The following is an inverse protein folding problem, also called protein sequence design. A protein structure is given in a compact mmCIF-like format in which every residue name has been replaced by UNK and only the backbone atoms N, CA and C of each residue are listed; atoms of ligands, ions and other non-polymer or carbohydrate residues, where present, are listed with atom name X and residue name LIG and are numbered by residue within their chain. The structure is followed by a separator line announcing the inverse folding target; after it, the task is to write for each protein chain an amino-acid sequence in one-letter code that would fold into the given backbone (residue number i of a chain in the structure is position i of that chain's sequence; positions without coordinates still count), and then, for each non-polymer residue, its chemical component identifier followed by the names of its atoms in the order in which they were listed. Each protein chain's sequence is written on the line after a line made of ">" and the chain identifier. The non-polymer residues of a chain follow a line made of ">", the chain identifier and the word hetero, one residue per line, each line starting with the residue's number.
data_IF_266055144118
#
_entry.id   IF_266055144118
#
_cell.length_a   1.000
_cell.length_b   1.000
_cell.length_c   1.000
_cell.angle_alpha   90.00
_cell.angle_beta   90.00
_cell.angle_gamma   90.00
#
_symmetry.space_group_name_H-M   'P 1'
#
loop_
_entity.id
_entity.type
_entity.pdbx_description
1 polymer ?
#
# COMPACT_ATOMS: atom_id res chain seq x y z
N UNK A 1 4.39 4.64 -2.46
CA UNK A 1 3.73 4.49 -1.46
C UNK A 1 2.65 2.68 -2.02
N UNK A 2 1.72 3.30 -2.86
CA UNK A 2 1.07 1.87 -3.06
C UNK A 2 1.73 0.45 -3.75
N UNK A 3 2.51 1.58 -4.86
CA UNK A 3 3.37 0.40 -5.77
C UNK A 3 4.66 -0.31 -4.05
N UNK A 4 5.02 0.23 -3.38
CA UNK A 4 5.75 -0.43 -2.73
C UNK A 4 5.40 -1.36 -1.87
N UNK A 5 3.91 -0.54 -1.33
CA UNK A 5 2.89 -1.62 -0.77
C UNK A 5 2.80 -2.83 -1.10
N UNK A 6 2.83 -3.11 -2.56
CA UNK A 6 2.48 -3.72 -3.43
C UNK A 6 3.49 -4.77 -3.89
N UNK A 7 4.73 -4.57 -3.92
CA UNK A 7 6.08 -5.03 -4.36
C UNK A 7 6.59 -5.91 -2.91
N UNK A 8 6.53 -4.37 -1.99
CA UNK A 8 6.39 -5.52 -0.25
C UNK A 8 5.82 -6.91 -0.28
N UNK A 9 4.69 -6.68 -0.33
CA UNK A 9 3.50 -7.84 0.07
C UNK A 9 3.82 -9.09 -1.14
N UNK A 10 4.23 -8.77 -2.33
CA UNK A 10 4.47 -9.53 -3.52
C UNK A 10 5.64 -10.79 -2.93
N UNK A 11 6.70 -9.89 -2.34
CA UNK A 11 8.02 -10.40 -2.30
C UNK A 11 8.26 -11.09 -1.02
N UNK A 12 7.02 -10.86 -0.30
CA UNK A 12 6.93 -11.69 1.16
C UNK A 12 5.97 -12.42 1.18
N UNK A 13 5.46 -12.92 -0.37
CA UNK A 13 4.35 -14.39 -0.10
C UNK A 13 2.80 -13.68 0.26
N UNK A 14 2.80 -12.52 0.79
CA UNK A 14 1.69 -11.85 1.49
C UNK A 14 0.26 -11.60 0.77
N UNK A 15 0.58 -11.37 -0.44
CA UNK A 15 -0.63 -11.29 -1.26
C UNK A 15 -0.14 -11.23 -2.64
N UNK A 16 -0.75 -11.52 -3.57
CA UNK A 16 -0.66 -12.22 -5.01
C UNK A 16 -1.43 -11.40 -5.75
N UNK A 17 -1.25 -11.49 -7.34
CA UNK A 17 -1.87 -11.16 -8.10
C UNK A 17 -3.50 -11.50 -8.29
N UNK A 18 -4.46 -10.65 -8.16
CA UNK A 18 -6.01 -10.80 -8.42
C UNK A 18 -6.32 -10.76 -6.72
N UNK A 19 -5.64 -10.42 -5.88
CA UNK A 19 -6.13 -9.64 -4.28
C UNK A 19 -5.77 -8.27 -4.53
N UNK A 20 -6.54 -7.97 -3.16
CA UNK A 20 -6.46 -6.81 -2.93
C UNK A 20 -5.78 -6.50 -1.77
N UNK A 21 -5.38 -5.27 -1.41
CA UNK A 21 -4.44 -4.65 -0.44
C UNK A 21 -5.13 -3.64 0.03
N UNK A 22 -5.53 -3.01 1.79
CA UNK A 22 -5.40 -1.83 1.80
C UNK A 22 -4.17 -1.14 2.71
N UNK A 23 -3.62 0.44 1.72
CA UNK A 23 -3.14 0.60 1.94
C UNK A 23 -3.17 1.94 2.31
N UNK A 24 -2.60 2.45 3.72
CA UNK A 24 -2.66 3.64 4.73
C UNK A 24 -1.68 4.00 4.96
N UNK A 25 -1.63 5.51 4.62
CA UNK A 25 -0.16 6.45 4.81
C UNK A 25 -0.66 7.99 5.19
N UNK A 26 0.45 8.76 5.01
CA UNK A 26 0.31 9.65 4.63
C UNK A 26 0.77 10.55 3.20
N UNK A 27 -0.12 11.28 2.72
CA UNK A 27 -0.10 12.38 1.58
C UNK A 27 -0.25 13.72 2.13
N UNK A 28 0.54 15.15 1.70
CA UNK A 28 1.95 14.06 1.02
C UNK A 28 2.86 13.28 1.90
N UNK A 29 3.59 12.39 1.72
CA UNK A 29 4.76 11.72 2.45
C UNK A 29 6.08 12.59 2.46
N UNK A 30 6.40 12.05 3.99
CA UNK A 30 7.56 12.61 4.87
C UNK A 30 7.23 13.72 5.39
N UNK A 31 6.07 14.00 5.60
CA UNK A 31 5.52 15.04 6.80
C UNK A 31 4.94 14.99 8.01
N UNK A 32 5.15 14.94 9.08
CA UNK A 32 5.28 14.96 10.58
C UNK A 32 3.80 15.37 10.99
N UNK A 33 2.37 14.36 9.76
CA UNK A 33 1.28 15.05 10.05
C UNK A 33 0.69 13.07 10.07
N UNK A 34 -0.67 12.89 10.54
CA UNK A 34 -1.18 11.91 11.03
C UNK A 34 -1.74 10.84 9.85
N UNK A 35 -1.58 9.47 9.69
CA UNK A 35 -1.95 8.85 8.24
C UNK A 35 -3.66 10.08 7.75
N UNK A 36 -3.84 10.13 6.94
CA UNK A 36 -4.70 10.79 6.01
C UNK A 36 -5.55 9.89 4.65
N UNK A 37 -4.48 8.95 4.34
CA UNK A 37 -5.38 8.29 2.76
C UNK A 37 -5.10 6.70 3.38
N UNK A 38 -5.97 6.34 2.57
CA UNK A 38 -6.50 5.33 2.57
C UNK A 38 -6.93 4.51 1.35
N UNK A 39 -6.28 3.56 0.77
CA UNK A 39 -6.32 2.96 -0.83
C UNK A 39 -6.75 1.51 -0.75
N UNK A 40 -7.57 1.04 -1.41
CA UNK A 40 -7.86 -0.31 -1.64
C UNK A 40 -7.22 -0.69 -2.65
N UNK A 41 -6.39 -1.49 -3.47
CA UNK A 41 -5.52 -1.62 -4.56
C UNK A 41 -5.52 -3.27 -4.80
N UNK A 42 -5.81 -3.39 -6.47
CA UNK A 42 -5.59 -4.67 -6.71
C UNK A 42 -4.53 -5.01 -6.75
N UNK A 43 -3.76 -5.69 -6.44
CA UNK A 43 -2.36 -6.81 -7.27
C UNK A 43 -3.02 -6.92 -8.83
N UNK A 44 -1.67 -6.56 -9.49
CA UNK A 44 -1.01 -6.42 -11.00
C UNK A 44 -0.70 -7.60 -11.16
#
# INVERSE_FOLDING_TARGET
>A
MVELAERTSAERGLAGPGERIIVIGGVPSGIPQSANFLKIHAIS
#
